data_IF_189675671829
#
_entry.id   IF_189675671829
#
_cell.length_a   1.000
_cell.length_b   1.000
_cell.length_c   1.000
_cell.angle_alpha   90.00
_cell.angle_beta   90.00
_cell.angle_gamma   90.00
#
_symmetry.space_group_name_H-M   'P 1'
#
loop_
_entity.id
_entity.type
_entity.pdbx_description
1 polymer ?
#
# COMPACT_ATOMS: atom_id res chain seq x y z
N UNK A 1 -13.59 -1.72 -15.20
CA UNK A 1 -13.44 0.41 -15.53
C UNK A 1 -14.76 0.61 -15.70
N UNK A 2 -15.17 0.89 -16.55
CA UNK A 2 -16.47 1.58 -17.73
C UNK A 2 -17.84 0.80 -16.70
N UNK A 3 -18.05 -0.19 -16.42
CA UNK A 3 -19.48 -0.50 -16.15
C UNK A 3 -19.11 -0.69 -14.83
N UNK A 4 -18.20 -0.13 -13.93
CA UNK A 4 -18.49 0.23 -12.64
C UNK A 4 -18.54 1.34 -12.16
N UNK A 5 -18.07 2.49 -13.30
CA UNK A 5 -17.95 3.85 -13.22
C UNK A 5 -17.01 4.29 -12.12
N UNK A 6 -15.60 3.39 -12.21
CA UNK A 6 -14.58 3.74 -11.48
C UNK A 6 -13.85 5.05 -11.19
N UNK A 7 -13.86 5.55 -10.00
CA UNK A 7 -13.05 7.18 -10.04
C UNK A 7 -12.53 6.56 -8.17
N UNK A 8 -12.13 8.26 -8.48
CA UNK A 8 -11.17 8.63 -7.18
C UNK A 8 -12.49 8.63 -5.46
N UNK A 9 -13.25 8.50 -5.90
CA UNK A 9 -14.83 8.21 -5.10
C UNK A 9 -14.69 7.29 -4.31
N UNK A 10 -14.41 6.27 -5.11
CA UNK A 10 -14.36 4.76 -4.89
C UNK A 10 -13.63 4.73 -3.40
N UNK A 11 -12.37 5.37 -3.24
CA UNK A 11 -11.75 5.35 -1.69
C UNK A 11 -12.22 5.49 -0.92
N UNK A 12 -13.26 6.70 -0.82
CA UNK A 12 -13.96 7.70 0.25
C UNK A 12 -15.31 6.32 0.68
N UNK A 13 -15.66 5.67 -0.11
CA UNK A 13 -16.46 4.58 0.11
C UNK A 13 -16.47 3.19 1.26
N UNK A 14 -15.18 3.09 1.51
CA UNK A 14 -14.87 2.14 2.47
C UNK A 14 -14.81 2.19 3.89
N UNK A 15 -15.40 1.32 4.47
CA UNK A 15 -15.89 2.04 5.72
C UNK A 15 -14.81 2.60 6.81
N UNK A 16 -13.73 1.82 6.55
CA UNK A 16 -12.53 2.17 7.46
C UNK A 16 -11.66 3.23 7.82
N UNK A 17 -12.11 3.76 6.08
CA UNK A 17 -10.77 5.09 5.76
C UNK A 17 -11.89 6.11 6.28
N UNK A 18 -11.00 7.45 6.77
CA UNK A 18 -11.94 8.92 7.36
C UNK A 18 -12.68 8.93 6.81
N UNK A 19 -13.73 9.84 7.13
CA UNK A 19 -15.16 10.22 6.46
C UNK A 19 -14.86 12.02 6.37
N UNK A 20 -14.01 12.57 7.11
CA UNK A 20 -13.16 13.79 6.62
C UNK A 20 -12.25 13.71 6.06
N UNK A 21 -12.06 15.08 5.31
CA UNK A 21 -11.06 15.36 4.33
C UNK A 21 -10.31 16.54 4.80
N UNK A 22 -9.63 16.47 6.39
CA UNK A 22 -9.20 17.22 6.85
C UNK A 22 -7.63 16.55 7.00
N UNK A 23 -6.61 17.78 8.06
CA UNK A 23 -5.20 17.46 8.44
C UNK A 23 -4.90 16.20 8.89
N UNK A 24 -6.24 15.75 10.06
CA UNK A 24 -5.59 14.29 10.34
C UNK A 24 -6.18 13.63 9.52
N UNK A 25 -6.93 13.34 8.63
CA UNK A 25 -7.22 12.65 7.25
C UNK A 25 -5.24 12.15 7.05
N UNK A 26 -4.50 13.28 6.61
CA UNK A 26 -3.63 13.28 6.35
C UNK A 26 -2.52 12.44 7.02
N UNK A 27 -2.60 12.86 8.29
CA UNK A 27 -2.08 11.93 9.38
C UNK A 27 -2.59 10.53 9.53
N UNK A 28 -3.67 9.97 9.33
CA UNK A 28 -3.89 8.83 9.35
C UNK A 28 -3.25 8.38 7.86
N UNK A 29 -3.65 8.90 6.70
CA UNK A 29 -3.06 8.19 5.72
C UNK A 29 -1.79 7.60 5.82
N UNK A 30 -1.04 8.71 5.63
CA UNK A 30 0.43 8.40 6.04
C UNK A 30 0.87 7.36 7.00
N UNK A 31 0.58 7.40 7.92
CA UNK A 31 0.07 6.23 9.27
C UNK A 31 -0.02 5.13 8.44
N UNK A 32 -0.70 4.83 7.60
CA UNK A 32 -1.54 3.16 7.50
C UNK A 32 -0.64 3.03 5.90
N UNK A 33 -0.05 3.96 5.48
CA UNK A 33 0.89 3.74 4.12
C UNK A 33 2.27 3.40 4.28
N UNK A 34 2.46 4.22 5.38
CA UNK A 34 3.68 3.95 6.76
C UNK A 34 3.60 1.90 7.04
N UNK A 35 2.69 2.39 6.89
CA UNK A 35 2.94 0.46 7.64
C UNK A 35 2.23 -0.72 6.67
N UNK A 36 1.97 -0.07 5.42
CA UNK A 36 1.33 -0.83 4.28
C UNK A 36 1.90 -1.75 3.84
N UNK A 37 2.86 -3.35 4.74
CA UNK A 37 3.45 -4.18 4.33
C UNK A 37 3.34 -5.12 4.87
N UNK A 38 3.74 -6.46 3.77
CA UNK A 38 4.03 -7.42 5.04
C UNK A 38 2.37 -8.33 5.26
N UNK A 39 0.99 -8.27 4.74
CA UNK A 39 -0.10 -8.73 5.15
C UNK A 39 -0.80 -10.10 5.25
N UNK A 40 0.34 -11.39 4.64
CA UNK A 40 -0.28 -12.33 3.97
C UNK A 40 0.72 -12.89 5.41
N UNK A 41 0.29 -14.36 5.69
CA UNK A 41 -0.10 -15.29 6.62
C UNK A 41 0.53 -16.07 6.66
N UNK A 42 1.46 -16.47 7.32
CA UNK A 42 2.02 -18.08 7.56
C UNK A 42 1.21 -18.96 7.77
N UNK A 43 -0.01 -18.98 8.34
CA UNK A 43 -0.55 -20.14 8.67
C UNK A 43 -1.81 -20.37 7.48
N UNK A 44 -1.40 -19.45 6.87
CA UNK A 44 -2.18 -19.85 5.20
C UNK A 44 -1.46 -20.72 4.52
N UNK A 45 -2.27 -22.14 3.74
CA UNK A 45 -1.74 -22.81 2.87
C UNK A 45 -1.33 -22.72 1.49
N UNK A 46 -2.67 -21.34 1.06
CA UNK A 46 -3.17 -21.00 -0.10
C UNK A 46 -3.92 -19.42 0.21
N UNK A 47 -3.42 -18.81 -1.18
CA UNK A 47 -4.43 -17.28 -1.09
C UNK A 47 -5.57 -17.12 -1.29
N UNK A 48 -6.48 -17.78 -0.33
CA UNK A 48 -8.21 -17.56 -0.50
C UNK A 48 -8.65 -17.23 0.30
N UNK A 49 -10.14 -16.96 -0.32
CA UNK A 49 -10.76 -15.96 0.08
C UNK A 49 -11.30 -15.67 1.64
N UNK A 50 -11.17 -17.18 2.05
CA UNK A 50 -11.50 -17.73 3.61
C UNK A 50 -10.39 -17.69 3.95
N UNK A 51 -9.93 -17.31 5.02
CA UNK A 51 -8.34 -17.05 6.02
C UNK A 51 -8.57 -18.13 6.77
N UNK A 52 -7.39 -18.68 6.96
CA UNK A 52 -6.99 -19.76 8.15
C UNK A 52 -7.77 -19.28 9.59
N UNK A 53 -8.43 -19.90 10.40
CA UNK A 53 -8.58 -19.40 11.32
C UNK A 53 -7.72 -18.62 12.50
N UNK A 54 -6.47 -19.43 12.98
CA UNK A 54 -5.47 -18.50 13.42
C UNK A 54 -4.62 -17.49 12.44
N UNK A 55 -5.18 -17.13 11.18
CA UNK A 55 -4.50 -16.14 10.47
C UNK A 55 -4.72 -14.65 11.60
N UNK A 56 -3.67 -13.88 11.34
CA UNK A 56 -3.36 -12.18 12.25
C UNK A 56 -4.82 -11.54 11.61
N UNK A 57 -5.46 -11.25 12.70
CA UNK A 57 -7.05 -10.48 12.75
C UNK A 57 -7.13 -9.49 13.84
N UNK A 58 -7.65 -8.28 13.63
CA UNK A 58 -8.12 -7.20 14.43
C UNK A 58 -9.72 -7.09 14.13
N UNK A 59 -10.51 -7.16 15.52
CA UNK A 59 -11.65 -6.97 15.77
C UNK A 59 -11.67 -5.94 16.04
N UNK A 60 -12.64 -4.82 15.37
CA UNK A 60 -13.39 -3.83 15.60
C UNK A 60 -15.05 -3.86 15.06
N UNK A 61 -15.34 -2.81 15.84
CA UNK A 61 -16.67 -2.35 15.96
C UNK A 61 -17.53 -3.93 15.56
N UNK A 62 -17.32 -4.82 16.44
CA UNK A 62 -17.96 -6.41 16.46
C UNK A 62 -17.62 -6.84 14.82
N UNK A 63 -16.74 -6.35 13.87
CA UNK A 63 -16.23 -7.40 12.75
C UNK A 63 -14.55 -7.72 13.14
N UNK A 64 -14.32 -8.70 12.50
CA UNK A 64 -12.91 -9.27 12.37
C UNK A 64 -12.39 -9.00 11.00
N UNK A 65 -11.48 -8.01 11.11
CA UNK A 65 -10.55 -7.94 9.83
C UNK A 65 -8.95 -8.26 9.37
N UNK A 66 -8.84 -8.54 7.95
CA UNK A 66 -7.68 -9.57 7.80
C UNK A 66 -6.97 -8.63 6.75
N UNK A 67 -5.54 -8.72 6.57
CA UNK A 67 -5.10 -8.39 5.49
C UNK A 67 -4.49 -6.94 5.89
N UNK A 68 -4.45 -6.07 4.61
CA UNK A 68 -4.43 -4.78 4.76
C UNK A 68 -5.79 -4.03 5.65
N UNK A 69 -6.37 -4.47 5.77
CA UNK A 69 -8.11 -4.23 6.76
C UNK A 69 -7.91 -4.24 8.01
N UNK A 70 -6.62 -4.98 8.54
CA UNK A 70 -6.32 -5.43 9.94
C UNK A 70 -5.63 -4.10 10.48
N UNK A 71 -4.75 -3.99 9.36
CA UNK A 71 -4.08 -2.26 9.79
C UNK A 71 -5.25 -1.12 10.32
N UNK A 72 -5.70 -0.88 9.20
CA UNK A 72 -6.91 0.15 9.40
C UNK A 72 -7.70 -0.18 10.42
N UNK A 73 -8.16 -1.32 10.80
CA UNK A 73 -8.94 -1.71 12.04
C UNK A 73 -7.98 -1.45 13.75
N UNK A 74 -6.88 -1.50 13.41
CA UNK A 74 -5.91 -1.37 14.45
C UNK A 74 -5.54 0.39 14.98
N UNK A 75 -5.81 1.17 13.58
CA UNK A 75 -5.25 1.94 13.75
C UNK A 75 -6.33 2.72 14.70
N UNK A 76 -7.71 2.53 13.58
CA UNK A 76 -9.20 3.41 14.32
C UNK A 76 -9.55 2.75 15.86
N UNK A 77 -9.24 1.36 16.21
CA UNK A 77 -9.29 0.96 17.15
C UNK A 77 -8.90 1.62 18.40
N UNK A 78 -7.93 2.36 17.96
CA UNK A 78 -6.40 2.87 18.88
C UNK A 78 -6.90 4.35 19.14
N UNK A 79 -7.68 5.11 18.02
CA UNK A 79 -7.85 6.30 17.54
C UNK A 79 -9.43 5.96 18.81
N UNK A 80 -10.79 5.42 18.78
CA UNK A 80 -11.33 5.09 19.40
C UNK A 80 -11.54 5.11 20.76
N UNK A 81 -10.00 4.22 21.36
CA UNK A 81 -9.53 4.60 22.70
C UNK A 81 -8.89 5.78 22.70
N UNK A 82 -8.80 6.28 22.71
CA UNK A 82 -8.24 8.10 22.92
C UNK A 82 -6.62 8.10 23.08
N UNK A 83 -5.76 6.91 21.58
CA UNK A 83 -4.54 6.78 21.89
C UNK A 83 -4.23 7.34 20.71
N UNK A 84 -3.25 8.35 20.56
CA UNK A 84 -2.82 9.39 19.60
C UNK A 84 -1.82 8.99 18.99
N UNK A 85 -2.46 7.38 18.28
CA UNK A 85 -1.58 7.23 17.24
C UNK A 85 -0.98 6.97 15.79
N UNK A 86 -1.70 8.35 15.52
CA UNK A 86 -1.49 9.00 14.31
C UNK A 86 -0.24 10.53 14.37
N UNK A 87 -0.50 10.87 15.96
CA UNK A 87 0.53 11.95 16.53
C UNK A 87 1.98 11.23 15.83
N UNK A 88 2.80 12.08 15.22
CA UNK A 88 4.01 11.47 15.04
C UNK A 88 5.07 12.26 16.61
N UNK A 89 4.58 12.75 17.21
CA UNK A 89 5.52 12.60 18.74
C UNK A 89 4.98 11.65 19.64
N UNK A 90 3.94 10.87 19.51
CA UNK A 90 3.67 9.94 20.19
C UNK A 90 4.22 8.76 19.82
N UNK A 91 4.11 8.45 18.28
CA UNK A 91 4.87 7.17 18.06
C UNK A 91 6.22 7.19 17.81
N UNK A 92 6.91 8.79 17.71
CA UNK A 92 8.24 8.94 17.66
C UNK A 92 9.34 8.83 18.71
N UNK A 93 8.21 9.53 20.00
CA UNK A 93 9.25 9.54 21.08
C UNK A 93 8.33 9.41 22.09
N UNK A 94 7.04 9.35 22.34
CA UNK A 94 6.60 9.48 23.65
C UNK A 94 6.34 8.08 24.31
N UNK A 95 5.26 7.30 23.06
CA UNK A 95 5.34 5.85 23.60
C UNK A 95 6.32 4.66 23.38
N UNK A 96 5.75 3.95 24.42
CA UNK A 96 7.07 2.55 24.30
C UNK A 96 6.81 1.48 23.32
N UNK A 97 7.94 0.94 23.06
CA UNK A 97 7.78 -0.33 22.18
C UNK A 97 6.75 -1.03 22.18
N UNK A 98 6.47 -1.20 23.55
CA UNK A 98 5.24 -2.14 24.14
C UNK A 98 3.73 -1.69 23.90
N UNK A 99 4.04 -0.39 24.16
CA UNK A 99 2.80 0.05 23.96
C UNK A 99 2.25 0.50 22.62
N UNK A 100 3.00 0.38 21.26
CA UNK A 100 2.72 0.53 20.20
C UNK A 100 3.14 -1.24 19.50
N UNK A 101 3.32 -1.95 20.26
CA UNK A 101 3.49 -3.49 20.25
C UNK A 101 1.63 -3.98 20.40
N UNK A 102 1.09 -3.36 21.12
CA UNK A 102 -0.52 -3.80 21.52
C UNK A 102 -1.03 -3.29 21.07
N UNK A 103 -0.89 -2.37 20.30
CA UNK A 103 -2.06 -1.17 19.51
C UNK A 103 -2.50 -2.44 17.90
N UNK A 104 -1.13 -3.17 17.90
CA UNK A 104 -1.66 -4.28 16.54
C UNK A 104 -1.85 -5.66 17.03
N UNK A 105 -2.21 -5.74 18.74
CA UNK A 105 -2.17 -6.97 19.09
C UNK A 105 -3.48 -7.79 18.09
N UNK A 106 -3.06 -8.93 17.69
CA UNK A 106 -3.60 -9.93 16.81
C UNK A 106 -5.28 -10.16 18.38
N UNK A 107 -6.44 -10.35 17.67
CA UNK A 107 -7.29 -11.18 18.18
C UNK A 107 -7.43 -12.58 17.92
N UNK A 108 -6.25 -12.83 17.32
CA UNK A 108 -6.09 -14.63 16.81
C UNK A 108 -4.77 -15.50 17.24
N UNK A 109 -4.69 -16.61 16.97
CA UNK A 109 -2.67 -16.72 17.10
C UNK A 109 -1.79 -15.91 16.64
N UNK A 110 -2.44 -15.42 15.47
CA UNK A 110 -0.46 -15.21 14.68
C UNK A 110 -0.54 -14.02 14.67
N UNK A 111 0.53 -13.39 15.25
CA UNK A 111 0.43 -12.22 15.65
C UNK A 111 0.98 -11.42 14.72
N UNK A 112 0.81 -9.54 14.56
CA UNK A 112 0.91 -9.05 13.58
C UNK A 112 2.42 -9.11 13.26
N UNK A 113 2.28 -9.72 11.67
CA UNK A 113 3.92 -9.65 11.10
C UNK A 113 4.73 -8.37 11.37
N UNK A 114 5.98 -8.63 11.60
CA UNK A 114 7.31 -7.59 11.58
C UNK A 114 6.83 -6.79 12.81
N UNK A 115 6.46 -6.76 13.53
CA UNK A 115 5.98 -6.45 14.94
C UNK A 115 7.67 -4.68 15.15
N UNK A 116 8.40 -5.41 15.23
CA UNK A 116 9.80 -4.67 15.13
C UNK A 116 10.13 -3.72 14.45
N UNK A 117 9.56 -3.97 12.95
CA UNK A 117 10.01 -3.26 11.54
C UNK A 117 8.86 -2.45 11.63
N UNK A 118 7.56 -2.52 12.29
CA UNK A 118 6.77 -1.34 12.09
C UNK A 118 7.14 -0.70 13.49
N UNK A 119 7.51 -0.76 14.52
CA UNK A 119 7.68 0.15 15.14
C UNK A 119 9.14 0.88 14.84
N UNK A 120 10.31 0.06 14.03
CA UNK A 120 11.61 1.06 13.66
C UNK A 120 10.53 2.18 12.13
N UNK A 121 9.87 1.95 11.84
CA UNK A 121 9.63 2.92 10.76
C UNK A 121 8.46 3.42 11.38
N UNK A 122 8.18 3.39 12.21
CA UNK A 122 6.82 4.76 12.54
C UNK A 122 8.27 5.18 13.51
N UNK A 123 9.01 5.21 14.19
CA UNK A 123 10.39 5.60 15.15
C UNK A 123 10.62 6.79 14.61
N UNK A 124 11.38 5.95 13.22
CA UNK A 124 11.75 6.87 11.69
C UNK A 124 11.28 8.27 11.40
N UNK A 125 9.82 7.67 11.15
CA UNK A 125 8.63 8.70 10.79
C UNK A 125 8.61 9.80 11.78
N UNK A 126 8.03 9.54 12.79
CA UNK A 126 7.83 10.50 13.86
C UNK A 126 9.14 11.18 13.92
N UNK A 127 10.42 10.92 14.02
CA UNK A 127 11.51 11.88 14.30
C UNK A 127 11.60 12.69 13.31
N UNK A 128 11.37 12.18 11.97
CA UNK A 128 11.26 12.72 10.63
C UNK A 128 10.62 13.97 10.72
N UNK A 129 9.41 13.60 10.83
CA UNK A 129 8.51 14.68 10.83
C UNK A 129 8.49 15.68 12.22
N UNK A 130 8.66 15.64 13.15
CA UNK A 130 9.12 16.42 14.26
C UNK A 130 10.12 17.41 13.83
N UNK A 131 11.50 16.79 13.95
CA UNK A 131 12.68 17.32 13.14
C UNK A 131 12.57 18.32 12.23
N UNK A 132 12.00 17.42 10.82
CA UNK A 132 11.97 18.47 9.61
C UNK A 132 10.27 19.29 9.08
N UNK A 133 9.34 18.79 9.49
CA UNK A 133 8.21 19.11 9.11
C UNK A 133 7.28 19.63 10.06
N UNK A 134 7.79 19.71 11.51
CA UNK A 134 6.77 20.29 12.20
C UNK A 134 5.50 19.60 13.06
N UNK A 135 5.74 18.23 13.34
CA UNK A 135 4.89 17.21 13.50
C UNK A 135 3.59 16.85 12.69
N UNK A 136 3.75 17.21 10.95
CA UNK A 136 2.83 16.94 10.49
C UNK A 136 3.23 16.57 9.01
N UNK A 137 2.84 15.79 8.36
CA UNK A 137 2.96 15.12 7.23
C UNK A 137 2.48 15.98 5.81
N UNK A 138 1.56 16.83 6.31
CA UNK A 138 0.56 18.48 5.95
C UNK A 138 1.81 18.90 5.46
N UNK A 139 2.73 19.35 6.34
CA UNK A 139 4.21 20.24 5.68
C UNK A 139 4.72 19.73 4.89
N UNK A 140 5.25 18.22 4.80
CA UNK A 140 5.39 17.71 3.40
C UNK A 140 4.78 17.76 1.99
N UNK A 141 3.78 17.24 1.94
CA UNK A 141 2.38 18.26 1.20
C UNK A 141 2.87 19.46 0.42
N UNK A 142 2.98 20.27 1.47
CA UNK A 142 2.74 21.90 1.13
C UNK A 142 4.03 22.51 0.55
N UNK A 143 5.46 21.67 1.14
CA UNK A 143 6.46 22.16 0.18
C UNK A 143 6.98 21.15 -1.00
N UNK A 144 5.70 19.84 -1.44
CA UNK A 144 5.65 19.86 -2.55
C UNK A 144 5.00 20.87 -3.50
N UNK A 145 4.37 21.78 -3.14
CA UNK A 145 3.86 22.61 -4.32
C UNK A 145 2.81 21.99 -5.09
N UNK A 146 2.08 21.22 -5.31
CA UNK A 146 1.22 20.63 -5.79
C UNK A 146 2.06 19.66 -6.93
N UNK A 147 3.38 19.20 -6.60
CA UNK A 147 3.96 18.37 -7.54
C UNK A 147 4.21 16.87 -6.92
N UNK A 148 3.54 15.79 -7.51
CA UNK A 148 3.93 14.73 -7.18
C UNK A 148 4.86 14.49 -7.12
N UNK A 149 5.76 14.40 -8.26
CA UNK A 149 7.36 13.81 -8.54
C UNK A 149 7.76 14.65 -7.33
N UNK A 150 7.82 15.97 -7.05
CA UNK A 150 8.13 16.66 -5.95
C UNK A 150 8.20 15.93 -4.62
N UNK A 151 6.76 15.31 -4.32
CA UNK A 151 6.32 15.06 -2.66
C UNK A 151 7.30 13.49 -2.92
N UNK A 152 7.03 12.83 -3.96
CA UNK A 152 7.57 11.08 -3.88
C UNK A 152 9.17 11.69 -3.65
N UNK A 153 10.24 12.44 -4.07
CA UNK A 153 11.76 12.93 -4.36
C UNK A 153 11.87 13.33 -2.24
N UNK A 154 10.31 14.28 -1.90
CA UNK A 154 10.67 14.30 -0.82
C UNK A 154 10.60 13.33 0.31
N UNK A 155 9.62 12.34 -0.05
CA UNK A 155 9.19 10.99 0.76
C UNK A 155 10.95 10.27 0.93
N UNK A 156 11.66 10.05 -0.29
CA UNK A 156 12.29 8.93 -0.63
C UNK A 156 13.53 9.86 -0.01
N UNK A 157 13.91 11.11 0.26
CA UNK A 157 15.20 11.76 0.52
C UNK A 157 14.90 11.59 2.14
N UNK A 158 13.74 11.79 2.69
CA UNK A 158 14.19 12.17 4.61
C UNK A 158 13.31 10.61 5.18
N UNK A 159 12.66 9.62 4.82
CA UNK A 159 11.54 8.37 4.89
C UNK A 159 12.55 7.31 4.58
N UNK A 160 13.97 6.47 5.30
CA UNK A 160 14.60 5.58 4.98
C UNK A 160 13.53 4.57 4.34
N UNK A 161 12.63 4.28 4.98
CA UNK A 161 12.25 3.15 5.38
C UNK A 161 10.93 2.78 3.64
N UNK A 162 11.18 4.02 3.22
CA UNK A 162 10.05 4.35 1.70
C UNK A 162 11.19 3.97 0.50
N UNK A 163 12.21 3.92 0.61
CA UNK A 163 13.38 3.92 -0.46
C UNK A 163 13.31 2.22 -0.69
N UNK A 164 12.30 2.10 -1.62
CA UNK A 164 12.21 0.65 -1.86
C UNK A 164 13.14 0.86 -3.31
N UNK A 165 14.35 0.88 -2.91
CA UNK A 165 15.66 0.58 -4.49
C UNK A 165 16.57 -0.38 -4.78
N UNK A 166 16.62 -1.04 -5.65
CA UNK A 166 17.06 -2.69 -5.52
C UNK A 166 18.02 -2.61 -6.78
N UNK A 167 19.07 -3.50 -7.04
CA UNK A 167 20.04 -3.24 -8.43
C UNK A 167 19.32 -4.37 -8.88
N UNK A 168 19.20 -4.46 -10.54
CA UNK A 168 18.79 -5.50 -11.17
C UNK A 168 19.76 -5.57 -12.84
N UNK A 169 20.24 -6.98 -13.08
CA UNK A 169 21.35 -6.54 -14.25
C UNK A 169 22.09 -5.41 -13.90
N UNK A 170 22.71 -5.21 -12.73
CA UNK A 170 23.96 -4.21 -12.69
C UNK A 170 23.17 -2.79 -12.71
N UNK A 171 21.82 -2.41 -12.73
CA UNK A 171 21.33 -1.11 -13.06
C UNK A 171 20.34 -0.76 -11.41
N UNK A 172 20.37 0.58 -10.87
CA UNK A 172 19.36 0.64 -9.69
C UNK A 172 17.83 0.79 -10.55
N UNK A 173 17.12 -0.17 -9.55
CA UNK A 173 16.03 -0.18 -10.28
C UNK A 173 15.21 0.49 -8.97
N UNK A 174 14.24 1.98 -8.88
CA UNK A 174 13.23 2.13 -8.18
C UNK A 174 11.86 1.66 -8.30
N UNK A 175 11.63 1.19 -7.37
CA UNK A 175 10.03 0.60 -7.54
C UNK A 175 8.71 1.36 -6.81
N UNK A 176 9.57 2.09 -5.52
CA UNK A 176 9.25 2.80 -4.14
C UNK A 176 7.37 2.65 -3.89
N UNK A 177 6.88 1.61 -4.02
CA UNK A 177 5.60 0.86 -3.75
C UNK A 177 4.51 1.96 -2.84
N UNK A 178 5.38 1.75 -1.75
CA UNK A 178 4.64 2.50 -0.68
C UNK A 178 4.79 4.08 -1.06
N UNK A 179 5.47 4.65 -1.33
CA UNK A 179 5.81 6.14 -1.29
C UNK A 179 4.83 6.67 -2.70
N UNK A 180 4.46 5.93 -3.52
CA UNK A 180 3.54 5.84 -4.52
C UNK A 180 2.25 6.00 -4.34
N UNK A 181 1.91 4.48 -3.38
CA UNK A 181 1.00 4.86 -2.37
C UNK A 181 0.42 5.91 -1.77
N UNK A 182 0.84 6.25 -0.90
CA UNK A 182 1.07 7.38 -0.13
C UNK A 182 0.37 9.01 -1.32
N UNK A 183 1.15 9.06 -2.14
CA UNK A 183 0.88 9.99 -2.92
C UNK A 183 -1.14 9.64 -3.52
N UNK A 184 -0.90 8.44 -3.86
CA UNK A 184 -2.24 8.15 -4.38
C UNK A 184 -3.78 8.32 -3.74
N UNK A 185 -3.56 7.83 -2.50
CA UNK A 185 -3.82 7.66 -1.30
C UNK A 185 -4.80 9.06 -1.11
N UNK A 186 -4.03 10.23 -0.82
CA UNK A 186 -3.55 11.22 -0.77
C UNK A 186 -4.85 12.03 -1.62
N UNK A 187 -3.67 11.77 -2.91
CA UNK A 187 -4.89 12.31 -4.01
C UNK A 187 -6.77 11.82 -4.24
N UNK A 188 -6.64 10.46 -3.89
CA UNK A 188 -7.95 10.33 -3.97
C UNK A 188 -8.75 10.45 -2.90
N UNK A 189 -8.33 10.49 -1.55
CA UNK A 189 -9.09 10.88 -0.76
C UNK A 189 -9.76 12.43 -0.98
N UNK A 190 -9.29 13.32 -1.06
CA UNK A 190 -9.02 14.63 -1.57
C UNK A 190 -10.28 14.69 -2.93
N UNK A 191 -9.99 14.04 -3.90
CA UNK A 191 -10.37 13.70 -5.05
C UNK A 191 -9.84 14.97 -5.89
N UNK A 192 -8.65 15.16 -6.12
CA UNK A 192 -7.38 16.26 -6.42
C UNK A 192 -7.52 17.45 -5.90
N UNK A 193 -8.00 17.66 -4.75
CA UNK A 193 -8.38 19.16 -4.34
C UNK A 193 -7.61 19.11 -3.33
N UNK A 194 -7.20 20.31 -3.02
CA UNK A 194 -6.83 20.70 -1.79
C UNK A 194 -5.38 20.37 -1.19
N UNK A 195 -5.21 18.82 -0.03
CA UNK A 195 -4.19 18.76 -0.01
C UNK A 195 -3.75 17.26 -0.82
N UNK A 196 -4.80 17.09 -1.77
CA UNK A 196 -4.38 15.86 -3.07
C UNK A 196 -4.36 16.59 -4.37
N UNK A 197 -4.61 17.97 -4.28
CA UNK A 197 -4.48 18.80 -5.34
C UNK A 197 -2.40 18.11 -5.46
N UNK A 198 -2.62 17.53 -7.36
CA UNK A 198 -0.96 17.21 -8.03
C UNK A 198 -1.28 17.34 -9.29
N UNK A 199 -0.43 18.32 -9.66
CA UNK A 199 -0.61 19.12 -11.31
C UNK A 199 0.16 17.38 -12.27
N UNK A 200 0.77 16.65 -11.96
CA UNK A 200 1.42 15.83 -12.35
C UNK A 200 1.39 14.58 -11.90
N UNK A 201 0.31 14.46 -11.34
CA UNK A 201 -0.21 13.17 -10.59
C UNK A 201 0.13 11.96 -11.43
N UNK A 202 -0.31 12.08 -12.84
CA UNK A 202 -0.08 10.73 -14.05
C UNK A 202 0.77 10.22 -14.46
N UNK A 203 2.48 10.68 -13.58
CA UNK A 203 4.09 10.61 -13.07
C UNK A 203 3.94 9.33 -12.45
N UNK A 204 2.38 9.01 -11.48
CA UNK A 204 2.79 7.95 -10.50
C UNK A 204 2.30 6.70 -11.11
N UNK A 205 2.87 5.74 -10.86
CA UNK A 205 2.80 4.07 -11.51
C UNK A 205 1.76 3.93 -10.79
N UNK A 206 1.49 2.07 -11.12
CA UNK A 206 1.11 1.12 -9.98
C UNK A 206 1.90 0.68 -9.15
N UNK A 207 1.23 0.23 -8.21
CA UNK A 207 1.51 -0.47 -6.48
C UNK A 207 2.15 -2.21 -6.92
N UNK A 208 2.92 -2.29 -6.96
CA UNK A 208 3.50 -3.86 -7.66
C UNK A 208 2.91 -4.69 -6.44
N UNK A 209 1.55 -4.66 -6.03
CA UNK A 209 1.42 -5.82 -4.63
C UNK A 209 0.58 -7.12 -5.05
N UNK A 210 -0.07 -6.88 -6.22
CA UNK A 210 -1.27 -8.28 -6.42
C UNK A 210 -1.31 -8.46 -7.92
N UNK A 211 0.21 -9.26 -8.26
CA UNK A 211 0.59 -9.53 -9.58
C UNK A 211 -0.12 -11.02 -10.06
N UNK A 212 -0.77 -11.62 -9.20
CA UNK A 212 -2.14 -12.72 -9.81
C UNK A 212 -2.94 -12.28 -10.47
N UNK A 213 -3.39 -11.35 -10.29
CA UNK A 213 -4.33 -10.45 -11.18
C UNK A 213 -4.23 -10.44 -12.46
N UNK A 214 -3.07 -9.58 -12.26
CA UNK A 214 -2.11 -8.79 -13.90
C UNK A 214 -2.02 -10.56 -14.90
N UNK A 215 -1.59 -12.03 -14.07
CA UNK A 215 -1.47 -13.18 -14.36
C UNK A 215 -2.63 -13.56 -14.94
N UNK A 216 -3.92 -13.77 -14.23
CA UNK A 216 -4.80 -14.12 -14.13
C UNK A 216 -5.66 -13.58 -15.37
N UNK A 217 -5.55 -12.34 -15.73
CA UNK A 217 -6.07 -11.40 -17.08
C UNK A 217 -5.74 -11.50 -18.15
N UNK A 218 -4.41 -12.86 -18.16
CA UNK A 218 -3.27 -12.70 -19.22
C UNK A 218 -2.69 -11.59 -19.89
N UNK A 219 -2.23 -10.67 -18.85
CA UNK A 219 -1.35 -9.34 -19.13
C UNK A 219 0.08 -9.79 -18.69
N UNK A 220 0.05 -11.38 -18.09
CA UNK A 220 1.07 -11.48 -17.58
C UNK A 220 1.32 -13.04 -18.26
N UNK A 221 2.71 -13.30 -18.34
CA UNK A 221 2.72 -14.93 -18.40
C UNK A 221 4.45 -14.86 -17.20
N UNK A 222 4.13 -15.63 -16.63
CA UNK A 222 5.36 -16.06 -16.01
C UNK A 222 5.81 -17.44 -16.56
N UNK A 223 7.38 -17.55 -16.52
CA UNK A 223 8.13 -18.81 -16.69
C UNK A 223 7.45 -20.09 -15.72
N UNK A 224 7.76 -21.59 -16.77
CA UNK A 224 7.46 -22.93 -15.57
C UNK A 224 7.99 -23.22 -14.19
N UNK A 225 9.26 -22.66 -14.17
CA UNK A 225 10.16 -22.32 -13.24
C UNK A 225 9.70 -21.45 -12.48
N UNK A 226 9.10 -20.19 -12.69
CA UNK A 226 9.02 -19.16 -11.18
C UNK A 226 7.53 -19.61 -10.80
N UNK A 227 6.60 -20.35 -12.07
CA UNK A 227 5.58 -21.03 -11.25
C UNK A 227 5.55 -22.01 -10.22
N UNK A 228 6.48 -22.65 -10.44
CA UNK A 228 7.35 -23.88 -9.78
C UNK A 228 7.68 -23.76 -8.19
N UNK A 229 8.26 -22.46 -8.60
CA UNK A 229 8.51 -21.89 -6.67
C UNK A 229 7.69 -21.01 -6.50
N UNK A 230 6.79 -20.88 -7.34
CA UNK A 230 5.18 -19.54 -6.33
C UNK A 230 4.98 -20.92 -6.18
N UNK A 231 4.39 -22.42 -6.98
CA UNK A 231 3.70 -23.00 -5.84
C UNK A 231 4.21 -24.00 -4.96
N UNK A 232 5.25 -23.94 -4.83
CA UNK A 232 5.88 -24.17 -3.32
C UNK A 232 6.06 -23.25 -2.06
N UNK A 233 5.70 -21.78 -2.75
CA UNK A 233 5.40 -21.04 -1.64
C UNK A 233 7.41 -20.51 -0.97
N UNK A 234 8.04 -21.11 -2.31
CA UNK A 234 9.21 -20.55 -1.82
C UNK A 234 9.97 -19.21 -1.67
N UNK A 235 10.28 -18.33 -0.59
CA UNK A 235 10.82 -17.35 0.03
C UNK A 235 11.43 -16.38 -1.37
N UNK A 236 11.39 -15.79 -1.99
CA UNK A 236 11.91 -15.12 -2.40
C UNK A 236 12.53 -13.69 -2.12
N UNK A 237 13.85 -13.77 -1.63
CA UNK A 237 14.36 -12.55 -0.57
C UNK A 237 14.03 -11.06 -1.41
N UNK A 238 13.93 -10.39 -0.42
CA UNK A 238 13.79 -8.59 -1.06
C UNK A 238 15.02 -8.12 -2.36
N UNK A 239 14.74 -8.03 -3.40
CA UNK A 239 15.91 -7.47 -3.96
C UNK A 239 16.70 -8.56 -4.89
N UNK A 240 15.89 -9.92 -4.85
CA UNK A 240 16.63 -10.79 -5.81
C UNK A 240 15.65 -10.92 -7.00
N UNK A 241 16.71 -11.25 -8.30
CA UNK A 241 16.06 -10.92 -9.28
C UNK A 241 14.72 -11.26 -10.09
N UNK A 242 14.33 -12.21 -9.50
CA UNK A 242 12.71 -12.66 -9.81
C UNK A 242 11.74 -12.00 -8.99
N UNK A 243 12.12 -11.90 -7.61
CA UNK A 243 10.97 -10.71 -7.07
C UNK A 243 11.06 -9.44 -7.65
N UNK A 244 12.21 -8.73 -7.87
CA UNK A 244 12.65 -7.96 -8.84
C UNK A 244 12.09 -7.90 -10.04
N UNK A 245 11.95 -8.42 -11.07
CA UNK A 245 11.14 -8.85 -12.64
C UNK A 245 9.77 -8.92 -12.10
N UNK A 246 8.99 -10.05 -11.22
CA UNK A 246 7.73 -9.67 -11.05
C UNK A 246 7.15 -8.11 -10.39
N UNK A 247 8.01 -7.34 -10.18
CA UNK A 247 7.18 -6.08 -9.37
C UNK A 247 7.99 -5.25 -11.02
N UNK A 248 8.82 -5.10 -11.65
CA UNK A 248 8.88 -4.49 -12.77
C UNK A 248 8.04 -4.54 -13.77
N UNK A 249 8.06 -6.00 -14.26
CA UNK A 249 7.07 -6.60 -15.17
C UNK A 249 5.62 -6.26 -14.84
N UNK A 250 5.31 -6.22 -13.45
CA UNK A 250 4.07 -5.46 -13.30
C UNK A 250 3.44 -4.25 -13.47
N UNK A 251 4.53 -3.24 -13.07
CA UNK A 251 4.32 -1.67 -13.03
C UNK A 251 4.49 -1.23 -15.01
N UNK A 252 5.64 -2.18 -15.24
CA UNK A 252 5.46 -1.84 -16.74
C UNK A 252 4.31 -2.32 -17.60
N UNK A 253 3.57 -3.60 -17.25
CA UNK A 253 2.32 -3.94 -17.59
C UNK A 253 1.15 -2.88 -17.53
N UNK A 254 0.72 -2.55 -16.49
CA UNK A 254 -0.02 -1.84 -16.08
C UNK A 254 -0.04 -0.44 -16.99
N UNK A 255 1.37 -0.07 -17.48
CA UNK A 255 1.49 1.13 -18.31
C UNK A 255 1.36 0.93 -19.62
N UNK A 256 1.87 -0.16 -20.26
CA UNK A 256 1.03 -0.83 -21.46
C UNK A 256 -0.28 -0.67 -21.77
N UNK A 257 -0.69 -0.71 -20.81
CA UNK A 257 -2.80 -1.57 -20.75
C UNK A 257 -3.10 0.40 -20.68
N UNK A 258 -2.50 1.10 -19.98
CA UNK A 258 -2.73 2.76 -19.69
C UNK A 258 -2.74 3.44 -21.16
N UNK A 259 -1.44 2.85 -21.83
CA UNK A 259 -1.15 3.61 -23.11
C UNK A 259 -2.05 2.96 -23.85
N UNK A 260 -2.40 1.77 -24.15
CA UNK A 260 -3.46 1.11 -24.86
C UNK A 260 -4.16 1.82 -25.07
N UNK A 261 -5.21 1.62 -23.54
CA UNK A 261 -6.63 2.74 -23.06
C UNK A 261 -6.66 4.22 -23.93
N UNK A 262 -5.48 4.57 -23.69
CA UNK A 262 -5.58 6.09 -24.38
C UNK A 262 -5.48 5.93 -25.84
N UNK A 263 -4.46 5.18 -26.75
CA UNK A 263 -4.51 5.09 -28.14
C UNK A 263 -5.66 4.75 -27.99
N UNK A 264 -6.45 3.80 -28.11
CA UNK A 264 -7.81 3.69 -28.68
C UNK A 264 -9.02 4.62 -28.42
N UNK A 265 -8.81 5.24 -27.42
CA UNK A 265 -9.34 6.49 -26.93
C UNK A 265 -10.85 5.62 -26.11
N UNK A 266 -10.38 4.68 -25.15
CA UNK A 266 -10.76 3.86 -24.54
C UNK A 266 -11.36 4.46 -23.26
N UNK A 267 -11.21 5.90 -22.94
CA UNK A 267 -11.78 6.47 -21.78
C UNK A 267 -12.96 6.38 -21.36
N UNK A 268 -13.61 6.37 -20.00
CA UNK A 268 -14.70 6.41 -19.49
C UNK A 268 -15.36 8.30 -19.20
N UNK A 269 -16.61 8.13 -19.34
CA UNK A 269 -17.27 9.65 -18.88
C UNK A 269 -16.66 9.58 -17.28
N UNK A 270 -15.64 10.86 -17.39
CA UNK A 270 -14.96 10.83 -16.25
C UNK A 270 -13.70 11.61 -15.98
N UNK A 271 -12.84 11.25 -14.86
CA UNK A 271 -11.10 11.88 -15.04
C UNK A 271 -10.61 11.05 -15.53
N UNK A 272 -9.30 11.41 -16.29
CA UNK A 272 -8.48 10.62 -17.22
C UNK A 272 -7.99 9.51 -16.21
N UNK A 273 -8.40 8.35 -17.28
CA UNK A 273 -8.21 6.90 -16.73
C UNK A 273 -5.80 6.91 -16.67
N UNK A 274 -5.34 7.54 -15.70
CA UNK A 274 -4.15 6.85 -14.90
C UNK A 274 -3.88 5.71 -14.42
N UNK A 275 -2.56 5.28 -14.10
CA UNK A 275 -2.29 4.13 -13.38
C UNK A 275 -2.43 3.61 -12.59
N UNK A 276 -2.51 4.74 -11.33
CA UNK A 276 -3.79 4.88 -10.05
C UNK A 276 -4.67 4.19 -10.40
N UNK A 277 -5.41 4.94 -10.77
CA UNK A 277 -7.04 3.95 -11.24
C UNK A 277 -7.10 2.66 -12.05
N UNK A 278 -6.65 2.51 -12.39
CA UNK A 278 -5.72 0.89 -13.19
C UNK A 278 -5.80 0.26 -11.97
N UNK A 279 -4.83 0.40 -11.10
CA UNK A 279 -3.86 -0.30 -10.01
C UNK A 279 -5.89 -0.52 -8.72
N UNK A 280 -6.02 0.56 -8.41
CA UNK A 280 -7.35 0.53 -7.83
C UNK A 280 -8.32 -0.58 -8.19
N UNK A 281 -8.61 -0.72 -9.59
CA UNK A 281 -9.89 -1.24 -10.34
C UNK A 281 -8.66 -2.87 -10.42
N UNK A 282 -7.61 -3.32 -10.29
CA UNK A 282 -7.10 -4.22 -10.42
C UNK A 282 -6.68 -4.88 -9.04
N UNK A 283 -6.88 -3.99 -7.98
CA UNK A 283 -6.94 -4.63 -6.28
C UNK A 283 -8.13 -4.94 -6.06
N UNK A 284 -9.37 -4.12 -6.46
CA UNK A 284 -10.48 -4.27 -6.30
C UNK A 284 -11.19 -5.92 -6.99
N UNK A 285 -10.61 -6.51 -8.34
CA UNK A 285 -10.82 -6.89 -8.66
C UNK A 285 -10.00 -8.38 -7.99
N UNK A 286 -9.15 -8.35 -7.75
CA UNK A 286 -7.74 -9.55 -7.25
C UNK A 286 -8.74 -9.71 -6.03
N UNK A 287 -9.34 -8.47 -5.36
CA UNK A 287 -10.55 -9.30 -4.10
C UNK A 287 -11.05 -10.44 -4.26
N UNK A 288 -12.25 -10.00 -5.54
CA UNK A 288 -13.69 -10.25 -5.42
C UNK A 288 -13.21 -12.11 -6.51
N UNK A 289 -12.20 -11.62 -7.09
CA UNK A 289 -11.45 -13.16 -8.00
C UNK A 289 -10.33 -13.87 -7.42
N UNK A 290 -10.11 -14.11 -5.62
CA UNK A 290 -9.53 -14.26 -5.01
C UNK A 290 -9.34 -15.75 -5.49
N UNK A 291 -10.38 -16.45 -5.31
CA UNK A 291 -10.27 -18.19 -5.09
C UNK A 291 -10.47 -18.64 -6.49
N UNK A 292 -10.47 -18.11 -7.96
CA UNK A 292 -10.05 -18.09 -9.26
C UNK A 292 -8.88 -18.07 -9.39
N UNK A 293 -7.81 -17.53 -8.35
CA UNK A 293 -6.42 -16.98 -9.27
C UNK A 293 -5.36 -18.20 -8.66
N UNK A 294 -5.48 -19.24 -9.45
CA UNK A 294 -4.87 -20.62 -8.92
C UNK A 294 -3.13 -20.40 -8.76
N UNK A 295 -2.44 -19.26 -9.32
CA UNK A 295 -0.96 -19.23 -9.09
C UNK A 295 -0.87 -18.06 -8.04
N UNK A 296 -0.26 -19.26 -6.82
CA UNK A 296 0.12 -18.21 -5.33
C UNK A 296 0.50 -17.08 -5.39
N UNK A 297 0.68 -15.53 -4.85
CA UNK A 297 1.59 -14.66 -4.69
C UNK A 297 2.98 -15.00 -4.11
N UNK A 298 4.00 -14.26 -4.64
CA UNK A 298 5.56 -14.46 -3.98
C UNK A 298 5.57 -14.27 -2.49
N UNK A 299 6.19 -15.09 -1.73
CA UNK A 299 5.98 -14.91 -0.84
C UNK A 299 7.91 -14.70 -0.29
N UNK A 300 7.60 -13.00 0.30
CA UNK A 300 8.60 -12.37 0.59
C UNK A 300 8.33 -11.04 1.97
N UNK A 301 8.69 -11.38 2.41
CA UNK A 301 8.65 -10.41 4.36
C UNK A 301 10.14 -8.93 3.63
N UNK A 302 9.24 -7.60 3.74
CA UNK A 302 10.25 -6.62 3.92
C UNK A 302 9.54 -5.34 4.32
N UNK A 303 10.14 -4.57 4.73
CA UNK A 303 8.94 -3.06 5.21
C UNK A 303 8.47 -2.55 3.90
N UNK A 304 8.96 -3.08 2.11
CA UNK A 304 8.83 -2.13 1.53
C UNK A 304 6.87 -2.92 0.74
N UNK A 305 6.72 -4.21 0.78
CA UNK A 305 5.67 -4.61 0.40
C UNK A 305 4.75 -5.10 1.17
#
# INVERSE_FOLDING_TARGET
>A
MKVRSYSTKTWNEHALHPKTADRSTVDWIFLVDLLNFSFWSDADSQDASAPHPDRYSVVYKGKSYTGYWSLCAAVNRALDNGIPITDPKFYGQDATDEQLATIFESDTKEKVPMVQERIRVMREAGNVLCDRFEGSFVNCIARAGGSAQTLLSTIVQNFGSFRDIHTFCGRPVSILKRAQILIADIWACFDGQTFGRFDDIDSITMFADYRQALYYLGVLRYSPELISRLKRRENLPTGCPEEVEIRGNSIWSVELVRRYIAEHNLQTSGPTINAILIDFYIWDFAKEHQDDMLVPTHCTRSCFY
#
